data_IF_234385448928
#
_entry.id   IF_234385448928
#
_cell.length_a   1.000
_cell.length_b   1.000
_cell.length_c   1.000
_cell.angle_alpha   90.00
_cell.angle_beta   90.00
_cell.angle_gamma   90.00
#
_symmetry.space_group_name_H-M   'P 1'
#
loop_
_entity.id
_entity.type
_entity.pdbx_description
1 polymer ?
#
# COMPACT_ATOMS: atom_id res chain seq x y z
N UNK A 1 -26.97 4.28 26.40
CA UNK A 1 -25.96 3.40 25.85
C UNK A 1 -27.10 2.14 25.13
N UNK A 2 -26.80 2.53 23.67
CA UNK A 2 -28.16 1.68 22.81
C UNK A 2 -27.50 1.99 21.08
N UNK A 3 -26.83 2.94 20.75
CA UNK A 3 -26.76 3.35 19.45
C UNK A 3 -25.67 3.41 19.25
N UNK A 4 -24.54 2.05 19.80
CA UNK A 4 -22.72 1.77 19.47
C UNK A 4 -23.38 0.53 18.59
N UNK A 5 -24.21 -0.35 18.88
CA UNK A 5 -24.54 -1.99 18.44
C UNK A 5 -24.82 -1.94 17.40
N UNK A 6 -25.41 -1.32 16.53
CA UNK A 6 -25.72 -1.44 15.44
C UNK A 6 -25.14 -0.70 14.08
N UNK A 7 -23.53 -0.41 14.30
CA UNK A 7 -23.03 -0.24 13.19
C UNK A 7 -22.30 -1.40 13.19
N UNK A 8 -21.45 -2.46 14.68
CA UNK A 8 -20.85 -3.18 14.49
C UNK A 8 -21.57 -4.43 13.36
N UNK A 9 -23.05 -4.67 13.73
CA UNK A 9 -23.73 -5.51 13.43
C UNK A 9 -24.14 -6.00 11.76
N UNK A 10 -24.15 -4.38 11.28
CA UNK A 10 -24.07 -4.28 9.39
C UNK A 10 -22.76 -4.58 8.58
N UNK A 11 -21.83 -4.59 9.60
CA UNK A 11 -20.35 -4.83 9.12
C UNK A 11 -20.24 -6.46 8.86
N UNK A 12 -21.22 -7.11 9.63
CA UNK A 12 -20.66 -8.80 9.66
C UNK A 12 -21.49 -9.27 8.42
N UNK A 13 -22.25 -8.83 7.78
CA UNK A 13 -23.35 -9.13 7.07
C UNK A 13 -22.68 -9.28 5.18
N UNK A 14 -22.13 -9.10 5.00
CA UNK A 14 -21.70 -8.86 3.52
C UNK A 14 -20.59 -10.00 3.17
N UNK A 15 -20.04 -10.66 4.23
CA UNK A 15 -18.76 -11.59 3.50
C UNK A 15 -19.83 -12.89 3.25
N UNK A 16 -20.85 -13.28 2.82
CA UNK A 16 -21.78 -14.85 2.67
C UNK A 16 -21.45 -14.62 1.51
N UNK A 17 -20.90 -15.93 1.09
CA UNK A 17 -20.87 -16.73 -0.15
C UNK A 17 -20.25 -16.24 -1.47
N UNK A 18 -19.08 -16.44 -1.43
CA UNK A 18 -18.57 -16.88 -2.55
C UNK A 18 -17.32 -18.03 -2.31
N UNK A 19 -18.11 -19.20 -2.03
CA UNK A 19 -17.07 -20.28 -2.22
C UNK A 19 -16.30 -20.49 -3.63
N UNK A 20 -15.45 -19.87 -4.50
CA UNK A 20 -14.60 -19.87 -5.42
C UNK A 20 -13.16 -20.74 -4.80
N UNK A 21 -12.70 -21.74 -4.96
CA UNK A 21 -11.73 -22.55 -4.58
C UNK A 21 -10.56 -22.06 -5.38
N UNK A 22 -10.31 -20.91 -4.84
CA UNK A 22 -8.97 -20.34 -5.58
C UNK A 22 -7.79 -21.43 -4.58
N UNK A 23 -7.44 -22.04 -5.88
CA UNK A 23 -6.34 -22.96 -5.32
C UNK A 23 -5.15 -22.44 -5.20
N UNK A 24 -4.28 -21.61 -4.29
CA UNK A 24 -3.13 -21.55 -3.86
C UNK A 24 -2.83 -21.70 -4.33
N UNK A 25 -1.58 -22.25 -5.33
CA UNK A 25 -0.35 -22.76 -5.31
C UNK A 25 0.58 -21.91 -4.48
N UNK A 26 1.29 -22.49 -3.55
CA UNK A 26 2.51 -22.14 -3.29
C UNK A 26 3.88 -22.48 -3.72
N UNK A 27 3.57 -21.79 -5.14
CA UNK A 27 5.21 -21.83 -5.44
C UNK A 27 5.91 -20.83 -4.76
N UNK A 28 6.49 -21.96 -3.58
CA UNK A 28 7.61 -21.75 -3.09
C UNK A 28 8.96 -21.80 -3.73
N UNK A 29 9.27 -20.90 -4.66
CA UNK A 29 10.26 -20.71 -5.05
C UNK A 29 10.77 -19.88 -4.11
N UNK A 30 11.67 -20.50 -3.09
CA UNK A 30 12.89 -20.00 -2.30
C UNK A 30 14.32 -19.42 -3.15
N UNK A 31 13.76 -18.33 -3.85
CA UNK A 31 15.04 -17.42 -4.34
C UNK A 31 15.78 -16.66 -3.05
N UNK A 32 16.61 -17.22 -2.92
CA UNK A 32 17.48 -16.77 -1.89
C UNK A 32 17.70 -15.46 -2.87
N UNK A 33 17.80 -14.14 -2.23
CA UNK A 33 18.29 -13.11 -2.49
C UNK A 33 19.77 -13.33 -3.18
N UNK A 34 19.64 -13.66 -4.63
CA UNK A 34 20.79 -13.27 -4.34
C UNK A 34 21.83 -11.74 -4.01
N UNK A 35 22.66 -11.77 -3.19
CA UNK A 35 22.86 -10.58 -2.00
C UNK A 35 24.01 -10.21 -3.18
N UNK A 36 23.34 -9.13 -4.19
CA UNK A 36 24.66 -8.20 -4.67
C UNK A 36 25.40 -7.43 -4.39
N UNK A 37 26.94 -7.78 -3.96
CA UNK A 37 27.84 -7.56 -3.26
C UNK A 37 27.25 -6.36 -2.36
N UNK A 38 27.37 -6.19 -1.06
CA UNK A 38 26.72 -4.59 -0.47
C UNK A 38 27.47 -4.05 -0.52
N UNK A 39 26.89 -2.59 -0.87
CA UNK A 39 26.94 -1.11 -1.36
C UNK A 39 28.43 -0.96 -0.24
N UNK A 40 29.74 -0.58 -0.73
CA UNK A 40 30.84 0.19 -0.11
C UNK A 40 30.27 0.79 1.41
N UNK A 41 29.57 1.53 1.02
CA UNK A 41 28.87 2.64 1.95
C UNK A 41 28.19 1.64 3.36
N UNK A 42 28.76 2.18 4.17
CA UNK A 42 28.02 2.18 5.75
C UNK A 42 28.09 3.51 6.33
N UNK A 43 27.04 3.30 7.32
CA UNK A 43 26.74 4.40 8.24
C UNK A 43 27.00 4.20 9.91
N UNK A 44 27.42 5.22 10.79
CA UNK A 44 27.39 4.12 11.91
C UNK A 44 26.56 5.93 12.79
N UNK A 45 25.48 4.60 14.35
CA UNK A 45 24.32 5.23 15.12
C UNK A 45 24.77 4.26 15.79
N UNK A 46 25.07 5.25 17.38
CA UNK A 46 25.78 4.70 18.71
C UNK A 46 26.13 4.18 18.83
N UNK A 47 27.59 4.26 17.67
CA UNK A 47 29.04 3.33 17.69
C UNK A 47 28.72 1.56 17.10
N UNK A 48 28.10 2.03 16.70
CA UNK A 48 27.28 0.63 15.40
C UNK A 48 27.05 0.84 14.07
N UNK A 49 28.21 0.38 13.28
CA UNK A 49 28.46 0.19 11.72
C UNK A 49 26.68 -0.61 11.07
N UNK A 50 26.09 0.05 10.07
CA UNK A 50 25.12 -0.61 9.96
C UNK A 50 25.57 -0.27 7.92
N UNK A 51 25.20 -1.43 7.06
CA UNK A 51 25.41 -1.39 5.90
C UNK A 51 24.71 -0.88 5.46
N UNK A 52 24.71 0.10 4.10
CA UNK A 52 24.00 0.88 3.34
C UNK A 52 23.75 -0.44 2.28
N UNK A 53 22.60 -0.87 2.11
CA UNK A 53 21.76 -1.66 1.65
C UNK A 53 21.33 -0.91 0.58
N UNK A 54 21.41 -1.56 -0.77
CA UNK A 54 20.25 -0.60 -2.00
C UNK A 54 19.02 -1.35 -2.07
N UNK A 55 18.38 -0.14 -2.54
CA UNK A 55 17.22 -0.05 -3.03
C UNK A 55 17.38 -0.29 -4.51
N UNK A 56 16.89 -0.71 -5.54
CA UNK A 56 17.30 -1.08 -6.87
C UNK A 56 16.01 -0.31 -7.74
N UNK A 57 16.55 0.12 -9.00
CA UNK A 57 15.09 0.71 -9.27
C UNK A 57 13.85 -0.12 -9.98
N UNK A 58 13.65 -1.03 -9.66
CA UNK A 58 12.45 -2.06 -9.25
C UNK A 58 11.59 -1.80 -8.14
N UNK A 59 12.19 -1.77 -6.81
CA UNK A 59 11.20 -1.04 -5.57
C UNK A 59 9.89 -0.45 -5.89
N UNK A 60 9.11 -0.79 -5.60
CA UNK A 60 7.83 0.07 -6.34
C UNK A 60 7.69 1.16 -5.41
N UNK A 61 7.52 1.85 -6.17
CA UNK A 61 6.84 3.20 -5.61
C UNK A 61 5.29 3.10 -4.72
N UNK A 62 4.86 3.63 -3.50
CA UNK A 62 3.45 3.60 -3.41
C UNK A 62 3.07 4.52 -2.51
N UNK A 63 1.59 4.97 -3.39
CA UNK A 63 1.11 6.11 -2.85
C UNK A 63 0.07 5.87 -1.45
N UNK A 64 -0.90 7.22 -0.80
CA UNK A 64 -1.92 6.23 -0.14
C UNK A 64 -2.70 7.81 -0.02
N UNK A 65 -4.22 7.36 -0.16
CA UNK A 65 -4.80 8.75 0.18
C UNK A 65 -6.60 7.38 0.19
N UNK A 66 -7.09 7.94 1.21
CA UNK A 66 -7.93 8.17 2.26
C UNK A 66 -9.12 8.95 2.07
N UNK A 67 -9.88 8.72 1.15
CA UNK A 67 -10.82 10.06 1.00
C UNK A 67 -11.97 9.55 2.42
N UNK A 68 -12.57 10.83 2.69
CA UNK A 68 -13.13 10.31 4.00
C UNK A 68 -15.17 10.89 3.26
N UNK A 69 -14.92 11.54 2.08
CA UNK A 69 -16.10 12.01 1.39
C UNK A 69 -16.39 11.46 -0.11
N UNK A 70 -16.33 10.76 -0.28
CA UNK A 70 -16.51 10.02 -1.89
C UNK A 70 -17.40 10.85 -2.68
N UNK A 71 -18.32 10.64 -2.29
CA UNK A 71 -19.62 12.22 -3.36
C UNK A 71 -19.53 13.20 -3.45
N UNK A 72 -17.77 13.60 -3.21
CA UNK A 72 -17.62 14.98 -3.47
C UNK A 72 -16.74 14.96 -5.27
N UNK A 73 -16.63 13.93 -5.40
CA UNK A 73 -16.28 13.90 -6.44
C UNK A 73 -17.72 13.02 -7.92
N UNK A 74 -17.17 13.12 -8.98
CA UNK A 74 -18.10 12.83 -9.71
C UNK A 74 -18.22 11.26 -9.51
N UNK A 75 -19.16 11.02 -10.26
CA UNK A 75 -19.72 9.14 -10.12
C UNK A 75 -18.75 8.40 -10.90
N UNK A 76 -17.99 9.10 -12.32
CA UNK A 76 -16.98 9.01 -13.16
C UNK A 76 -15.74 9.05 -12.54
N UNK A 77 -15.56 9.85 -11.68
CA UNK A 77 -14.02 10.53 -11.77
C UNK A 77 -13.22 9.55 -10.53
N UNK A 78 -11.70 9.64 -10.84
CA UNK A 78 -10.88 9.15 -9.83
C UNK A 78 -11.25 10.12 -8.81
N UNK A 79 -11.18 9.72 -7.08
CA UNK A 79 -11.36 9.51 -6.24
C UNK A 79 -10.16 10.50 -5.23
N UNK A 80 -9.33 11.09 -6.02
CA UNK A 80 -8.21 11.68 -5.23
C UNK A 80 -8.03 13.41 -5.68
N UNK A 81 -7.73 14.01 -5.16
CA UNK A 81 -8.28 15.49 -5.14
C UNK A 81 -6.96 15.63 -6.46
N UNK A 82 -7.13 16.62 -6.91
CA UNK A 82 -6.54 16.36 -8.72
C UNK A 82 -7.33 18.53 -8.98
N UNK A 83 -6.71 19.37 -7.70
CA UNK A 83 -6.78 20.83 -8.01
C UNK A 83 -5.96 21.41 -8.41
N UNK A 84 -5.68 22.92 -8.70
CA UNK A 84 -4.12 23.47 -9.24
C UNK A 84 -3.93 23.31 -7.57
N UNK A 85 -4.01 24.10 -6.49
CA UNK A 85 -3.30 24.06 -4.91
C UNK A 85 -3.39 22.60 -4.85
N UNK A 86 -3.71 21.49 -5.02
CA UNK A 86 -3.40 20.03 -4.67
C UNK A 86 -3.74 18.92 -5.46
N UNK A 87 -2.72 19.30 -6.75
CA UNK A 87 -2.42 18.51 -8.01
C UNK A 87 -2.23 16.94 -7.64
N UNK A 88 -2.81 16.17 -6.65
CA UNK A 88 -1.96 14.76 -6.10
C UNK A 88 -2.00 13.66 -6.94
N UNK A 89 -3.40 13.54 -7.97
CA UNK A 89 -3.31 12.65 -8.71
C UNK A 89 -2.51 12.94 -9.90
N UNK A 90 -2.33 14.06 -10.19
CA UNK A 90 -1.46 14.23 -11.57
C UNK A 90 0.16 14.00 -11.01
N UNK A 91 0.30 14.51 -9.41
CA UNK A 91 1.59 14.08 -9.19
C UNK A 91 2.02 12.65 -9.07
N UNK A 92 0.91 11.75 -8.83
CA UNK A 92 1.06 10.68 -9.03
C UNK A 92 1.75 9.54 -10.40
N UNK A 93 0.79 10.04 -11.43
CA UNK A 93 0.73 9.96 -12.71
C UNK A 93 2.38 10.34 -12.71
N UNK A 94 2.93 11.17 -12.77
CA UNK A 94 4.25 11.75 -13.04
C UNK A 94 5.21 11.44 -12.53
N UNK A 95 4.82 10.78 -11.58
CA UNK A 95 5.95 9.68 -10.80
C UNK A 95 6.76 8.88 -10.86
#
# INVERSE_FOLDING_TARGET
MARFNAAFTRIKIMFSRIRGLISCQSNTQTIAPTLSPPSSGHVSFAGVDYPLLPLDHQTPLVFQWFERNPDRFGQNEIPIINTQKNPYLNNIINA
#
